data_IF_891899090119
#
_entry.id   IF_891899090119
#
_cell.length_a   1.000
_cell.length_b   1.000
_cell.length_c   1.000
_cell.angle_alpha   90.00
_cell.angle_beta   90.00
_cell.angle_gamma   90.00
#
_symmetry.space_group_name_H-M   'P 1'
#
loop_
_entity.id
_entity.type
_entity.pdbx_description
1 polymer ?
#
# COMPACT_ATOMS: atom_id res chain seq x y z
N UNK A 1 -0.83 -12.75 -10.54
CA UNK A 1 -0.30 -11.78 -11.37
C UNK A 1 0.77 -10.78 -10.31
N UNK A 2 1.45 -10.32 -10.49
CA UNK A 2 2.64 -9.32 -9.37
C UNK A 2 3.55 -10.37 -9.08
N UNK A 3 4.93 -10.46 -9.31
CA UNK A 3 5.81 -11.36 -8.75
C UNK A 3 6.39 -10.58 -7.11
N UNK A 4 5.43 -9.85 -6.91
CA UNK A 4 6.03 -8.77 -5.50
C UNK A 4 5.96 -9.83 -4.39
N UNK A 5 6.07 -9.15 -2.91
CA UNK A 5 5.94 -9.91 -1.91
C UNK A 5 4.31 -10.35 -2.06
N UNK A 6 3.17 -9.65 -1.97
CA UNK A 6 2.12 -10.20 -1.78
C UNK A 6 1.96 -11.79 -2.97
N UNK A 7 2.18 -11.95 -3.94
CA UNK A 7 2.14 -12.60 -5.21
C UNK A 7 3.45 -13.87 -4.70
N UNK A 8 4.49 -13.72 -4.49
CA UNK A 8 5.50 -14.60 -4.21
C UNK A 8 5.12 -15.33 -3.07
N UNK A 9 4.57 -15.04 -1.81
CA UNK A 9 3.88 -15.45 -0.78
C UNK A 9 2.69 -16.30 -0.85
N UNK A 10 1.94 -15.90 -1.54
CA UNK A 10 0.79 -16.62 -1.75
C UNK A 10 1.19 -17.45 -2.46
N UNK A 11 2.28 -17.43 -3.98
CA UNK A 11 2.96 -18.87 -4.54
C UNK A 11 3.16 -19.89 -3.86
N UNK A 12 3.95 -19.76 -2.81
CA UNK A 12 4.59 -20.27 -1.82
C UNK A 12 3.80 -21.15 -1.31
N UNK A 13 2.44 -20.77 -0.73
CA UNK A 13 1.67 -21.15 0.17
C UNK A 13 0.59 -21.91 -0.41
N UNK A 14 0.34 -21.38 -1.96
CA UNK A 14 -0.34 -22.38 -2.31
C UNK A 14 0.15 -23.79 -3.21
N UNK A 15 1.84 -24.01 -3.39
CA UNK A 15 2.16 -25.12 -3.32
C UNK A 15 2.34 -26.07 -2.26
N UNK A 16 2.78 -25.24 -1.22
CA UNK A 16 2.81 -26.23 0.25
C UNK A 16 0.99 -26.55 0.39
N UNK A 17 0.03 -25.98 0.11
CA UNK A 17 -1.51 -26.16 0.13
C UNK A 17 -1.37 -27.97 -1.02
N UNK A 18 -0.58 -27.64 -1.37
CA UNK A 18 -1.06 -29.03 -2.41
C UNK A 18 -1.91 -28.40 -4.06
N UNK A 19 -1.32 -27.08 -4.14
CA UNK A 19 -2.14 -26.67 -5.48
C UNK A 19 -0.67 -27.22 -6.73
N UNK A 20 -1.43 -28.11 -7.67
CA UNK A 20 0.31 -28.66 -8.36
C UNK A 20 0.38 -27.70 -9.41
N UNK A 21 -0.09 -26.74 -9.74
CA UNK A 21 0.41 -25.92 -10.81
C UNK A 21 0.32 -24.41 -10.44
N UNK A 22 1.03 -23.91 -10.06
CA UNK A 22 0.94 -22.46 -9.59
C UNK A 22 1.97 -21.55 -10.67
N UNK A 23 1.68 -20.18 -11.18
CA UNK A 23 2.17 -19.08 -12.11
C UNK A 23 2.34 -18.33 -11.64
N UNK A 24 3.42 -17.65 -11.54
CA UNK A 24 3.66 -16.05 -11.45
C UNK A 24 3.92 -15.34 -12.53
N UNK A 25 3.35 -14.62 -13.31
CA UNK A 25 3.18 -13.49 -14.23
C UNK A 25 3.80 -11.88 -13.54
N UNK A 26 4.81 -11.72 -13.78
CA UNK A 26 5.64 -10.56 -13.51
C UNK A 26 5.99 -10.02 -14.53
N UNK A 27 5.79 -8.57 -14.33
CA UNK A 27 6.23 -7.46 -15.49
C UNK A 27 7.45 -7.06 -15.90
N UNK A 28 8.32 -7.28 -14.73
CA UNK A 28 9.70 -6.85 -14.80
C UNK A 28 10.66 -7.92 -14.69
N UNK A 29 11.72 -7.96 -15.39
CA UNK A 29 12.52 -8.75 -15.66
C UNK A 29 13.56 -10.10 -14.59
N UNK A 30 12.49 -9.65 -12.88
CA UNK A 30 13.40 -9.98 -11.63
C UNK A 30 12.02 -9.74 -11.26
N UNK A 31 12.11 -11.07 -10.23
CA UNK A 31 11.12 -11.14 -8.53
C UNK A 31 11.72 -10.31 -7.93
N UNK A 32 10.42 -10.24 -6.99
CA UNK A 32 10.22 -9.59 -5.68
C UNK A 32 9.99 -7.95 -5.65
N UNK A 33 9.23 -7.29 -6.67
CA UNK A 33 9.16 -6.24 -6.52
C UNK A 33 9.56 -4.82 -6.07
N UNK A 34 8.89 -3.91 -5.65
CA UNK A 34 9.61 -2.77 -4.97
C UNK A 34 10.41 -2.82 -3.99
N UNK A 35 10.83 -3.90 -3.01
CA UNK A 35 11.55 -4.16 -2.47
C UNK A 35 13.35 -4.08 -2.78
N UNK A 36 13.23 -4.59 -4.49
CA UNK A 36 14.55 -4.74 -5.09
C UNK A 36 15.12 -3.44 -4.96
N UNK A 37 14.57 -2.27 -5.17
CA UNK A 37 14.92 -0.83 -4.92
C UNK A 37 15.33 -0.21 -3.65
N UNK A 38 14.88 -0.75 -3.02
CA UNK A 38 14.89 -0.20 -1.35
C UNK A 38 15.88 -0.56 -0.78
N UNK A 39 17.35 -0.12 -0.89
CA UNK A 39 18.25 -0.18 -0.61
C UNK A 39 18.59 -0.15 0.82
N UNK A 40 17.73 -0.16 1.87
CA UNK A 40 17.98 -0.05 3.12
C UNK A 40 17.37 -1.24 3.86
N UNK A 41 17.65 -1.41 5.50
CA UNK A 41 17.46 -2.11 6.19
C UNK A 41 15.78 -1.68 6.38
N UNK A 42 14.85 -3.28 7.41
CA UNK A 42 13.50 -3.27 7.68
C UNK A 42 12.96 -3.92 6.66
N UNK A 43 13.12 -5.03 6.09
CA UNK A 43 12.15 -5.59 5.37
C UNK A 43 12.47 -7.08 6.30
N UNK A 44 11.29 -7.93 6.01
CA UNK A 44 11.34 -9.20 6.09
C UNK A 44 10.98 -9.51 7.79
N UNK A 45 10.83 -8.41 9.14
CA UNK A 45 11.07 -8.95 10.32
C UNK A 45 9.05 -9.32 10.60
N UNK A 46 8.22 -8.76 9.93
CA UNK A 46 6.68 -9.65 10.27
C UNK A 46 6.52 -11.16 9.70
N UNK A 47 7.06 -11.15 8.20
CA UNK A 47 6.84 -12.58 7.65
C UNK A 47 8.10 -13.40 7.73
N UNK A 48 9.29 -13.21 7.48
CA UNK A 48 10.55 -13.62 8.02
C UNK A 48 11.31 -14.13 9.11
N UNK A 49 10.64 -13.15 10.13
CA UNK A 49 11.60 -13.18 11.47
C UNK A 49 12.87 -12.38 11.52
N UNK A 50 13.14 -11.83 10.48
CA UNK A 50 14.48 -11.51 10.04
C UNK A 50 14.66 -10.03 9.42
N UNK A 51 15.53 -9.26 9.88
CA UNK A 51 15.49 -7.79 9.25
C UNK A 51 16.66 -7.97 8.34
N UNK A 52 16.11 -7.48 6.72
CA UNK A 52 17.00 -7.64 5.69
C UNK A 52 16.99 -6.21 5.13
N UNK A 53 18.05 -5.59 4.24
CA UNK A 53 17.70 -5.30 3.17
C UNK A 53 16.87 -5.28 1.77
N UNK A 54 16.22 -4.13 1.34
CA UNK A 54 15.05 -4.59 0.22
C UNK A 54 15.31 -5.88 -0.79
N UNK A 55 16.51 -5.69 -1.37
CA UNK A 55 16.77 -6.38 -2.54
C UNK A 55 17.24 -7.75 -1.85
N UNK A 56 17.80 -8.01 -0.45
CA UNK A 56 18.14 -9.26 0.36
C UNK A 56 16.72 -10.01 0.46
N UNK A 57 15.70 -9.28 0.81
CA UNK A 57 14.41 -9.64 1.06
C UNK A 57 13.99 -10.41 -0.09
N UNK A 58 13.76 -9.63 -1.21
CA UNK A 58 13.32 -9.56 -2.32
C UNK A 58 14.22 -11.42 -3.32
N UNK A 59 15.10 -11.11 -3.37
CA UNK A 59 15.87 -12.38 -3.83
C UNK A 59 15.58 -13.53 -2.92
N UNK A 60 15.43 -13.74 -1.28
CA UNK A 60 14.78 -14.35 -0.79
C UNK A 60 13.26 -14.97 -1.19
N UNK A 61 12.17 -14.35 -0.98
CA UNK A 61 10.80 -14.28 -1.32
C UNK A 61 11.19 -15.53 -2.73
N UNK A 62 11.85 -14.73 -3.48
CA UNK A 62 12.06 -15.78 -5.05
C UNK A 62 12.58 -16.72 -5.34
N UNK A 63 13.95 -16.65 -4.18
CA UNK A 63 14.21 -18.37 -3.45
C UNK A 63 13.35 -19.01 -3.47
N UNK A 64 12.45 -18.67 -2.52
CA UNK A 64 11.47 -19.63 -1.22
C UNK A 64 10.36 -19.91 -2.95
N UNK A 65 9.92 -18.96 -3.36
CA UNK A 65 9.29 -19.35 -4.70
C UNK A 65 9.55 -20.91 -5.59
N UNK A 66 10.90 -20.25 -5.87
CA UNK A 66 12.06 -21.21 -6.48
C UNK A 66 11.57 -22.77 -6.09
N UNK A 67 12.45 -22.94 -4.70
CA UNK A 67 12.33 -24.34 -3.72
C UNK A 67 10.79 -25.13 -4.20
N UNK A 68 9.81 -24.07 -3.76
CA UNK A 68 8.66 -24.81 -3.84
C UNK A 68 7.89 -25.37 -5.09
N UNK A 69 8.77 -24.94 -6.23
CA UNK A 69 8.50 -25.22 -7.63
C UNK A 69 7.46 -24.41 -8.16
N UNK A 70 7.56 -23.11 -7.68
CA UNK A 70 6.48 -22.46 -8.20
C UNK A 70 7.14 -21.85 -10.00
N UNK A 71 6.61 -21.89 -11.07
CA UNK A 71 6.45 -21.18 -12.09
C UNK A 71 6.45 -19.97 -12.02
N UNK A 72 7.43 -19.36 -12.67
CA UNK A 72 7.40 -17.77 -12.92
C UNK A 72 7.82 -17.31 -14.43
N UNK A 73 6.92 -16.45 -15.11
CA UNK A 73 7.24 -15.47 -16.03
C UNK A 73 7.71 -14.25 -15.86
N UNK A 74 8.71 -14.06 -15.98
CA UNK A 74 9.09 -12.28 -15.83
C UNK A 74 8.97 -11.28 -17.21
N UNK A 75 8.89 -10.94 -17.28
CA UNK A 75 9.21 -9.32 -18.64
C UNK A 75 7.91 -10.08 -19.32
N UNK A 76 6.57 -10.37 -18.33
CA UNK A 76 5.11 -10.60 -19.11
C UNK A 76 4.08 -9.68 -18.61
N UNK A 77 4.03 -9.06 -19.11
CA UNK A 77 2.80 -8.05 -18.85
C UNK A 77 1.19 -8.79 -18.74
N UNK A 78 0.17 -8.82 -18.10
CA UNK A 78 -1.36 -9.25 -18.54
C UNK A 78 -1.71 -7.88 -18.79
N UNK A 79 -2.04 -7.48 -19.74
CA UNK A 79 -2.70 -6.28 -20.70
C UNK A 79 -4.40 -6.60 -20.44
N UNK A 80 -4.95 -7.34 -20.66
CA UNK A 80 -6.20 -7.49 -20.43
C UNK A 80 -7.08 -8.96 -19.84
N UNK A 81 -8.18 -8.78 -19.79
CA UNK A 81 -9.39 -10.06 -19.84
C UNK A 81 -9.47 -10.48 -20.96
N UNK A 82 -9.85 -11.51 -21.22
CA UNK A 82 -10.13 -12.54 -22.37
C UNK A 82 -10.98 -13.71 -22.09
N UNK A 83 -11.84 -13.62 -20.68
CA UNK A 83 -12.66 -14.50 -20.04
C UNK A 83 -12.55 -14.10 -18.60
N UNK A 84 -13.44 -14.35 -17.53
CA UNK A 84 -13.31 -14.61 -16.66
C UNK A 84 -12.33 -14.96 -16.00
N UNK A 85 -11.51 -16.34 -16.42
CA UNK A 85 -9.97 -16.08 -15.29
C UNK A 85 -8.99 -16.70 -16.58
N UNK A 86 -9.37 -16.13 -18.02
CA UNK A 86 -8.29 -16.04 -18.83
C UNK A 86 -7.70 -14.99 -19.60
N UNK A 87 -6.41 -14.77 -19.46
CA UNK A 87 -5.70 -13.03 -19.42
C UNK A 87 -5.01 -12.91 -20.31
N UNK A 88 -5.11 -11.95 -21.30
CA UNK A 88 -3.55 -11.69 -22.42
C UNK A 88 -2.31 -11.41 -21.55
N UNK A 89 -1.69 -11.86 -22.11
CA UNK A 89 0.20 -11.75 -21.52
C UNK A 89 0.89 -11.27 -22.74
N UNK A 90 1.59 -10.20 -22.39
CA UNK A 90 2.21 -10.02 -23.63
C UNK A 90 3.91 -10.04 -22.95
N UNK A 91 4.72 -10.43 -23.39
CA UNK A 91 6.01 -11.22 -23.07
C UNK A 91 7.02 -10.73 -24.68
N UNK A 92 8.30 -11.08 -24.17
CA UNK A 92 9.23 -10.80 -25.57
C UNK A 92 8.92 -12.34 -26.27
N UNK A 93 8.15 -13.21 -25.56
CA UNK A 93 7.91 -14.38 -26.35
C UNK A 93 7.09 -14.08 -27.49
N UNK A 94 6.02 -12.92 -27.42
CA UNK A 94 4.70 -12.61 -27.74
C UNK A 94 3.49 -12.37 -27.58
N UNK A 95 2.60 -12.39 -27.82
CA UNK A 95 1.60 -12.64 -27.15
C UNK A 95 -0.16 -13.78 -26.82
N UNK A 96 0.68 -13.89 -25.66
CA UNK A 96 -0.20 -15.50 -25.48
C UNK A 96 -1.43 -15.27 -24.87
N UNK A 97 -2.36 -16.58 -24.44
CA UNK A 97 -3.86 -16.47 -23.42
C UNK A 97 -3.43 -17.48 -22.39
N UNK A 98 -3.35 -16.79 -21.25
CA UNK A 98 -3.37 -17.49 -20.32
C UNK A 98 -4.01 -17.95 -18.83
N UNK A 99 -4.96 -19.62 -19.18
CA UNK A 99 -6.19 -19.68 -18.43
C UNK A 99 -6.12 -20.55 -17.02
N UNK A 100 -6.62 -19.84 -15.74
CA UNK A 100 -6.81 -21.01 -15.00
C UNK A 100 -7.75 -20.88 -14.20
N UNK A 101 -7.62 -21.86 -13.32
CA UNK A 101 -8.80 -22.32 -12.41
C UNK A 101 -9.28 -21.10 -11.22
N UNK A 102 -8.18 -20.33 -11.08
CA UNK A 102 -8.35 -19.28 -10.51
C UNK A 102 -6.95 -17.85 -10.11
N UNK A 103 -7.26 -17.04 -10.19
CA UNK A 103 -6.38 -15.91 -10.14
C UNK A 103 -6.15 -14.67 -8.87
N UNK A 104 -5.33 -14.66 -8.84
CA UNK A 104 -4.75 -13.87 -7.63
C UNK A 104 -4.10 -12.42 -8.13
N UNK A 105 -5.04 -11.35 -8.01
CA UNK A 105 -4.29 -10.18 -8.37
C UNK A 105 -3.55 -9.49 -7.12
N UNK A 106 -2.48 -9.33 -7.29
CA UNK A 106 -1.09 -8.91 -6.38
C UNK A 106 0.04 -7.88 -7.01
N UNK A 107 -1.00 -7.09 -7.95
CA UNK A 107 -0.63 -5.98 -8.42
C UNK A 107 0.45 -4.95 -8.21
N UNK A 108 0.04 -4.20 -6.45
CA UNK A 108 0.58 -3.69 -6.01
C UNK A 108 0.20 -2.16 -6.15
N UNK A 109 0.74 -0.97 -6.15
CA UNK A 109 0.71 0.22 -5.71
C UNK A 109 1.48 0.90 -6.19
N UNK A 110 1.40 2.41 -6.77
CA UNK A 110 1.97 3.41 -7.00
C UNK A 110 2.16 4.45 -6.53
N UNK A 111 2.90 5.40 -6.31
CA UNK A 111 2.63 6.89 -5.72
C UNK A 111 2.04 8.02 -6.64
N UNK A 112 1.15 8.26 -5.95
CA UNK A 112 0.76 9.90 -6.84
C UNK A 112 1.93 10.82 -7.04
N UNK A 113 1.57 10.58 -8.54
CA UNK A 113 2.74 11.43 -9.41
C UNK A 113 2.17 12.84 -9.21
N UNK A 114 3.48 13.94 -9.64
CA UNK A 114 3.16 15.39 -9.70
C UNK A 114 1.67 15.73 -10.08
N UNK A 115 1.29 15.49 -11.36
CA UNK A 115 0.56 15.73 -12.08
C UNK A 115 -0.61 15.15 -11.67
N UNK A 116 -1.29 14.14 -10.89
CA UNK A 116 -1.92 13.86 -10.26
C UNK A 116 -2.57 14.59 -8.83
N UNK A 117 -1.50 15.11 -8.20
CA UNK A 117 -1.79 16.47 -7.29
C UNK A 117 -1.60 17.61 -7.10
N UNK A 118 -1.98 18.25 -8.99
CA UNK A 118 -1.81 19.29 -9.30
C UNK A 118 -1.44 20.31 -9.14
N UNK A 119 -0.24 19.68 -8.91
CA UNK A 119 0.96 21.11 -8.85
C UNK A 119 1.19 21.97 -9.76
N UNK A 120 0.59 23.14 -9.90
CA UNK A 120 1.24 23.97 -11.04
C UNK A 120 2.84 24.25 -11.16
N UNK A 121 3.18 24.94 -12.60
CA UNK A 121 4.13 25.30 -13.03
C UNK A 121 4.45 24.71 -14.37
N UNK A 122 6.02 24.91 -14.96
CA UNK A 122 6.69 24.09 -15.66
C UNK A 122 6.52 22.57 -16.04
N UNK A 123 6.55 22.05 -16.39
CA UNK A 123 7.15 20.57 -16.70
C UNK A 123 8.82 20.27 -16.52
N UNK A 124 9.43 20.89 -15.43
CA UNK A 124 11.59 20.31 -15.79
C UNK A 124 11.93 19.05 -15.81
N UNK A 125 12.73 18.77 -16.21
CA UNK A 125 13.23 17.25 -15.67
C UNK A 125 13.81 17.53 -13.58
N UNK A 126 13.51 16.12 -13.01
CA UNK A 126 14.10 16.56 -11.82
C UNK A 126 12.74 16.00 -10.61
N UNK A 127 11.94 16.12 -11.73
CA UNK A 127 10.27 15.91 -10.43
C UNK A 127 10.45 14.24 -10.88
N UNK A 128 10.33 14.00 -9.83
CA UNK A 128 10.54 12.28 -9.33
C UNK A 128 8.99 11.64 -8.38
N UNK A 129 8.90 10.58 -8.62
CA UNK A 129 8.33 10.01 -7.20
C UNK A 129 9.48 8.91 -6.02
N UNK A 130 9.08 8.67 -5.18
CA UNK A 130 9.86 7.58 -4.54
C UNK A 130 10.58 6.10 -5.23
N UNK A 131 9.54 5.70 -5.99
CA UNK A 131 9.57 4.54 -6.53
C UNK A 131 10.83 4.70 -7.54
N UNK A 132 10.46 6.06 -8.70
CA UNK A 132 11.19 6.60 -9.79
C UNK A 132 12.78 6.90 -9.25
N UNK A 133 13.14 7.70 -8.04
CA UNK A 133 14.51 7.73 -7.52
C UNK A 133 14.87 6.90 -6.98
N UNK A 134 14.44 5.36 -6.59
CA UNK A 134 15.07 4.61 -6.21
C UNK A 134 15.60 3.72 -7.48
N UNK A 135 14.41 3.63 -8.16
CA UNK A 135 15.04 2.99 -9.63
C UNK A 135 16.25 3.40 -10.50
N UNK A 136 16.22 5.26 -10.40
CA UNK A 136 17.48 5.64 -10.88
C UNK A 136 18.28 5.83 -10.27
N UNK A 137 18.53 5.52 -8.65
CA UNK A 137 19.68 5.25 -7.93
C UNK A 137 19.98 3.94 -7.60
N UNK A 138 19.35 3.19 -7.49
CA UNK A 138 20.14 1.65 -7.34
C UNK A 138 19.80 0.97 -8.68
N UNK A 139 18.79 1.37 -9.23
CA UNK A 139 18.81 0.13 -10.29
C UNK A 139 19.50 0.69 -11.79
N UNK A 140 19.51 2.00 -11.72
CA UNK A 140 19.89 2.41 -12.89
C UNK A 140 21.95 3.27 -12.76
N UNK A 141 21.85 3.34 -11.24
CA UNK A 141 23.26 3.83 -10.66
C UNK A 141 23.39 5.38 -11.59
N UNK A 142 22.45 6.04 -11.29
CA UNK A 142 22.55 8.04 -11.99
C UNK A 142 22.14 8.85 -11.03
N UNK A 143 22.18 9.73 -10.99
CA UNK A 143 22.20 10.72 -10.46
C UNK A 143 20.85 11.30 -10.65
N UNK A 144 20.42 11.27 -9.11
CA UNK A 144 18.66 12.21 -9.46
C UNK A 144 19.18 13.69 -9.59
N UNK A 145 20.28 14.41 -8.92
CA UNK A 145 20.42 15.69 -8.93
C UNK A 145 21.50 16.10 -7.80
N UNK A 146 21.95 17.24 -7.49
CA UNK A 146 22.19 17.77 -6.37
C UNK A 146 21.88 18.59 -4.91
N UNK A 147 20.52 18.85 -5.43
CA UNK A 147 19.86 19.23 -3.99
C UNK A 147 18.00 19.36 -4.21
N UNK A 148 17.71 18.24 -3.49
CA UNK A 148 16.56 18.35 -3.55
C UNK A 148 15.35 18.53 -2.15
N UNK A 149 14.23 18.82 -2.16
CA UNK A 149 12.89 18.77 -1.64
C UNK A 149 12.57 17.35 -1.68
N UNK A 150 11.79 16.98 -0.78
CA UNK A 150 10.80 15.58 -0.21
C UNK A 150 9.70 16.01 -0.33
N UNK A 151 8.47 15.85 -1.14
CA UNK A 151 7.28 16.23 -0.33
C UNK A 151 6.55 15.52 0.32
N UNK A 152 6.26 15.06 1.64
CA UNK A 152 5.96 14.46 2.58
C UNK A 152 6.70 13.90 3.73
N UNK A 153 6.37 13.50 4.55
CA UNK A 153 6.98 13.38 5.91
C UNK A 153 6.33 11.93 6.50
N UNK A 154 5.75 11.24 5.56
CA UNK A 154 5.63 10.05 5.89
C UNK A 154 7.11 8.47 5.91
N UNK A 155 6.76 7.64 6.27
CA UNK A 155 7.61 6.49 6.28
C UNK A 155 8.47 6.63 5.25
N UNK A 156 7.76 6.63 4.01
CA UNK A 156 8.38 6.50 2.64
C UNK A 156 9.44 7.77 2.33
N UNK A 157 8.71 8.82 2.95
CA UNK A 157 10.01 10.16 2.78
C UNK A 157 10.85 9.87 3.40
N UNK A 158 11.58 9.69 4.56
CA UNK A 158 12.83 9.07 4.96
C UNK A 158 13.47 7.87 4.38
N UNK A 159 12.79 6.84 3.79
CA UNK A 159 13.34 6.26 1.87
C UNK A 159 14.10 7.06 1.53
N UNK A 160 13.32 7.96 1.09
CA UNK A 160 13.68 9.16 -0.12
C UNK A 160 14.68 9.83 0.27
N UNK A 161 14.81 10.70 1.63
CA UNK A 161 15.97 11.31 2.29
C UNK A 161 17.63 9.91 2.65
N UNK A 162 16.94 8.69 2.91
CA UNK A 162 18.13 8.04 2.37
C UNK A 162 18.60 7.31 0.91
N UNK A 163 18.14 7.20 0.30
CA UNK A 163 18.43 7.38 -1.05
C UNK A 163 18.93 8.49 -1.82
N UNK A 164 18.63 9.76 -1.46
CA UNK A 164 19.05 11.13 -1.84
C UNK A 164 20.55 11.54 -1.03
N UNK A 165 20.75 11.18 0.31
CA UNK A 165 22.07 11.22 0.74
C UNK A 165 22.87 10.04 0.78
N UNK A 166 22.50 8.91 0.04
CA UNK A 166 23.37 7.35 -0.09
C UNK A 166 23.87 8.17 -2.07
N UNK A 167 23.31 8.68 -2.22
CA UNK A 167 23.61 8.96 -3.84
C UNK A 167 24.17 10.60 -3.89
N UNK A 168 24.73 10.81 -2.68
CA UNK A 168 25.43 12.42 -2.52
C UNK A 168 25.04 13.53 -2.64
N UNK A 169 23.44 13.61 -2.31
CA UNK A 169 22.28 14.81 -2.77
C UNK A 169 22.21 15.19 -1.69
N UNK A 170 22.33 16.74 -1.14
CA UNK A 170 21.66 17.52 -0.24
C UNK A 170 20.23 17.38 -0.25
N UNK A 171 19.73 17.26 0.81
CA UNK A 171 18.22 17.48 1.21
C UNK A 171 17.71 18.65 1.45
N UNK A 172 17.19 19.99 1.44
CA UNK A 172 17.04 20.87 1.57
C UNK A 172 16.04 21.27 2.31
N UNK A 173 14.83 20.75 2.00
CA UNK A 173 13.52 20.15 3.12
C UNK A 173 12.82 19.63 2.82
N UNK A 174 12.15 18.62 3.68
CA UNK A 174 10.92 17.87 3.56
C UNK A 174 9.44 18.76 4.10
N UNK A 175 8.67 18.45 3.20
CA UNK A 175 7.51 19.89 3.13
C UNK A 175 5.86 18.66 3.33
N UNK A 176 5.79 19.10 4.40
CA UNK A 176 4.10 18.06 4.62
C UNK A 176 2.83 18.77 5.03
N UNK A 177 2.08 18.29 4.86
CA UNK A 177 0.72 19.46 4.88
C UNK A 177 0.29 19.14 6.47
N UNK A 178 0.75 18.15 7.31
CA UNK A 178 0.41 17.73 8.47
C UNK A 178 1.05 18.75 9.37
N UNK A 179 0.66 18.76 10.99
CA UNK A 179 1.29 19.55 11.57
C UNK A 179 2.75 18.80 12.53
N UNK A 180 2.72 17.65 12.08
CA UNK A 180 4.22 16.99 12.40
C UNK A 180 4.52 15.99 11.45
N UNK A 181 5.38 14.90 11.15
CA UNK A 181 5.99 13.88 10.56
C UNK A 181 5.42 12.62 11.24
N UNK A 182 4.64 12.06 10.30
CA UNK A 182 4.08 10.73 10.44
C UNK A 182 4.57 9.48 10.69
N UNK A 183 5.94 9.51 10.38
CA UNK A 183 7.27 8.44 10.46
C UNK A 183 7.48 8.28 12.20
N UNK A 184 8.15 6.82 12.19
CA UNK A 184 8.98 6.27 13.87
C UNK A 184 9.35 7.33 14.11
N UNK A 185 9.77 7.92 15.56
CA UNK A 185 10.75 9.14 15.67
C UNK A 185 12.12 8.43 15.79
N UNK A 186 12.35 7.18 16.23
CA UNK A 186 13.77 6.74 16.06
C UNK A 186 14.54 6.85 14.20
N UNK A 187 13.30 6.50 13.67
CA UNK A 187 13.70 6.69 12.02
C UNK A 187 13.70 7.88 11.47
N UNK A 188 12.80 8.79 11.74
CA UNK A 188 12.90 10.30 11.76
C UNK A 188 14.02 10.67 11.79
N UNK A 189 14.77 10.63 13.53
CA UNK A 189 15.47 11.01 14.33
C UNK A 189 17.11 10.70 13.02
N UNK A 190 17.19 9.54 13.03
CA UNK A 190 18.10 9.06 12.48
C UNK A 190 18.61 9.68 11.11
N UNK A 191 17.31 10.11 9.77
CA UNK A 191 17.70 10.32 8.82
C UNK A 191 17.27 11.88 8.64
N UNK A 192 16.47 12.10 9.17
CA UNK A 192 16.39 13.89 8.76
C UNK A 192 16.87 14.91 10.17
N UNK A 193 17.00 14.73 11.26
CA UNK A 193 16.97 15.44 12.35
C UNK A 193 18.51 15.30 12.95
N UNK A 194 19.41 13.97 12.87
CA UNK A 194 20.79 13.92 12.80
C UNK A 194 21.54 14.54 11.81
N UNK A 195 21.08 15.18 10.49
CA UNK A 195 21.17 15.83 9.60
C UNK A 195 20.75 17.29 9.21
N UNK A 196 20.39 17.25 10.14
CA UNK A 196 19.50 19.17 10.20
C UNK A 196 18.66 19.24 9.24
N UNK A 197 18.02 18.32 8.60
CA UNK A 197 17.39 19.00 7.24
C UNK A 197 15.85 19.27 7.74
N UNK A 198 15.47 20.04 7.99
CA UNK A 198 14.04 20.96 7.91
C UNK A 198 13.23 20.11 7.41
N UNK A 199 12.41 20.19 8.50
CA UNK A 199 10.66 19.24 8.33
C UNK A 199 9.94 20.82 8.42
N UNK A 200 9.34 21.34 6.85
CA UNK A 200 8.07 22.53 6.92
C UNK A 200 6.85 21.65 6.98
N UNK A 201 6.49 21.87 8.47
CA UNK A 201 5.11 21.65 8.76
C UNK A 201 4.05 22.02 8.49
N UNK A 202 2.58 21.86 8.16
CA UNK A 202 1.60 22.67 7.86
C UNK A 202 1.76 23.42 6.29
N UNK A 203 2.32 23.14 5.93
CA UNK A 203 3.01 23.60 4.32
C UNK A 203 3.04 22.64 3.42
N UNK A 204 2.56 23.00 1.78
CA UNK A 204 2.54 22.52 0.74
C UNK A 204 3.50 22.95 -0.55
N UNK A 205 3.60 21.93 -1.26
CA UNK A 205 4.45 22.47 -2.73
C UNK A 205 3.32 23.35 -4.05
N UNK A 206 3.37 24.63 -3.85
CA UNK A 206 2.47 25.51 -4.46
C UNK A 206 2.60 25.62 -5.73
N UNK A 207 4.20 25.54 -6.29
CA UNK A 207 4.94 25.78 -7.78
C UNK A 207 5.69 25.18 -7.58
N UNK A 208 6.32 24.38 -9.12
CA UNK A 208 7.69 24.18 -9.18
C UNK A 208 7.57 25.20 -10.29
N UNK A 209 9.15 25.91 -9.86
CA UNK A 209 9.93 26.60 -10.88
C UNK A 209 11.02 25.88 -11.85
N UNK A 210 11.57 26.62 -13.03
CA UNK A 210 12.94 26.09 -13.94
C UNK A 210 11.96 25.33 -15.01
N UNK A 211 12.66 25.49 -16.22
CA UNK A 211 12.30 25.26 -17.61
C UNK A 211 12.47 24.23 -17.88
N UNK A 212 14.28 23.39 -18.21
CA UNK A 212 14.83 22.58 -18.68
C UNK A 212 14.89 21.51 -17.67
N UNK A 213 15.33 22.17 -16.24
CA UNK A 213 15.45 21.66 -15.11
C UNK A 213 14.63 21.87 -14.03
N UNK A 214 14.31 21.73 -13.08
CA UNK A 214 13.63 22.25 -11.36
C UNK A 214 15.25 23.01 -10.89
N UNK A 215 14.64 24.51 -10.71
CA UNK A 215 15.26 25.41 -10.41
C UNK A 215 15.53 25.91 -9.01
N UNK A 216 13.36 26.16 -8.75
CA UNK A 216 12.94 26.04 -7.38
C UNK A 216 11.61 25.50 -6.92
N UNK A 217 11.15 25.17 -5.75
CA UNK A 217 10.11 24.95 -5.21
C UNK A 217 9.37 26.20 -4.72
N UNK A 218 8.20 26.62 -4.86
CA UNK A 218 7.13 27.67 -3.93
C UNK A 218 6.96 26.89 -3.17
N UNK A 219 7.22 26.95 -1.50
CA UNK A 219 6.56 26.40 -0.26
C UNK A 219 5.33 27.41 0.48
N UNK A 220 4.42 26.95 0.50
CA UNK A 220 3.36 27.70 0.87
C UNK A 220 3.01 27.04 2.64
N UNK A 221 3.00 27.94 3.25
CA UNK A 221 2.82 28.04 4.66
C UNK A 221 1.29 27.74 4.97
N UNK A 222 0.53 26.97 5.11
CA UNK A 222 -0.89 27.24 5.54
C UNK A 222 -1.75 27.84 6.20
N UNK A 223 -1.47 28.04 7.43
CA UNK A 223 -2.07 28.84 8.81
C UNK A 223 -1.55 30.74 8.13
N UNK A 224 -0.69 31.14 7.67
CA UNK A 224 -0.34 32.27 7.26
C UNK A 224 -0.57 32.88 6.17
N UNK A 225 -0.26 31.92 5.19
CA UNK A 225 -0.30 31.89 3.55
C UNK A 225 0.95 32.40 2.98
N UNK A 226 2.15 32.54 4.17
CA UNK A 226 3.13 32.92 3.95
C UNK A 226 4.03 31.85 2.56
N UNK A 227 4.75 32.09 1.87
CA UNK A 227 4.92 31.70 0.36
C UNK A 227 6.60 31.99 0.67
N UNK A 228 7.85 30.71 0.26
CA UNK A 228 8.99 31.17 0.63
C UNK A 228 9.39 30.08 -1.10
N UNK A 229 10.31 30.60 -1.48
CA UNK A 229 10.66 29.27 -2.83
C UNK A 229 12.38 29.09 -2.26
N UNK A 230 12.25 27.53 -2.56
CA UNK A 230 13.54 26.69 -1.86
C UNK A 230 13.76 26.41 -3.33
N UNK A 231 15.49 26.91 -3.78
CA UNK A 231 16.35 26.31 -4.80
C UNK A 231 16.40 24.81 -4.58
N UNK A 232 16.32 24.50 -5.56
CA UNK A 232 16.24 22.62 -5.43
C UNK A 232 16.51 22.63 -7.33
N UNK A 233 17.32 21.11 -7.31
CA UNK A 233 16.94 20.89 -8.83
C UNK A 233 16.03 19.38 -8.83
N UNK A 234 16.22 19.14 -7.86
CA UNK A 234 15.10 17.62 -7.66
C UNK A 234 14.25 17.89 -6.48
N UNK A 235 12.73 17.29 -7.20
CA UNK A 235 11.52 17.67 -6.52
C UNK A 235 11.12 16.14 -6.23
N UNK A 236 10.93 15.20 -5.46
CA UNK A 236 10.17 14.08 -4.71
C UNK A 236 9.35 14.04 -4.08
N UNK A 237 8.50 13.60 -4.88
CA UNK A 237 6.80 13.24 -4.45
C UNK A 237 6.80 11.72 -4.06
N UNK A 238 6.31 11.76 -2.23
CA UNK A 238 6.06 10.45 -1.73
C UNK A 238 4.88 10.43 -1.23
N UNK A 239 4.26 9.46 -0.90
CA UNK A 239 3.02 8.66 -0.14
C UNK A 239 1.91 9.32 -1.27
N UNK A 240 0.32 9.22 -0.81
CA UNK A 240 -0.48 9.36 -1.22
C UNK A 240 -0.39 8.14 -2.62
N UNK A 241 -0.70 6.86 -2.11
CA UNK A 241 -0.54 5.67 -2.79
C UNK A 241 -1.79 5.66 -3.74
N UNK A 242 -1.99 5.36 -4.86
CA UNK A 242 -2.87 4.43 -6.02
C UNK A 242 -2.59 3.53 -6.35
N UNK A 243 -3.64 2.40 -5.64
CA UNK A 243 -3.58 1.01 -6.30
C UNK A 243 -3.29 0.53 -7.71
N UNK A 244 -2.73 -0.24 -8.11
CA UNK A 244 -2.30 -0.80 -9.40
C UNK A 244 -3.57 -1.20 -9.71
N UNK A 245 -4.66 -0.57 -10.06
CA UNK A 245 -6.29 -1.07 -10.01
C UNK A 245 -6.73 -1.36 -11.45
N UNK A 246 -5.85 -0.85 -12.49
CA UNK A 246 -6.68 -0.97 -13.80
C UNK A 246 -7.30 -2.14 -13.94
N UNK A 247 -6.30 -3.54 -14.11
CA UNK A 247 -6.84 -4.72 -14.36
C UNK A 247 -7.69 -5.36 -13.59
N UNK A 248 -8.54 -4.63 -12.27
CA UNK A 248 -9.19 -5.05 -11.36
C UNK A 248 -10.90 -4.50 -11.90
N UNK A 249 -10.34 -3.02 -12.75
CA UNK A 249 -11.44 -2.36 -13.49
C UNK A 249 -11.81 -3.04 -14.75
N UNK A 250 -11.21 -2.97 -15.49
CA UNK A 250 -11.23 -3.62 -16.91
C UNK A 250 -11.60 -5.01 -16.52
N UNK A 251 -11.41 -6.09 -15.42
CA UNK A 251 -12.25 -7.09 -15.10
C UNK A 251 -13.56 -6.85 -14.44
N UNK A 252 -14.28 -5.92 -14.80
CA UNK A 252 -15.50 -6.03 -13.42
C UNK A 252 -15.37 -5.70 -12.40
N UNK A 253 -14.59 -5.83 -11.88
CA UNK A 253 -14.64 -6.36 -10.89
C UNK A 253 -15.35 -5.00 -9.53
N UNK A 254 -16.24 -5.37 -8.49
CA UNK A 254 -16.53 -4.06 -7.40
C UNK A 254 -15.37 -3.72 -6.74
N UNK A 255 -15.29 -2.22 -7.17
CA UNK A 255 -14.08 -1.15 -6.19
C UNK A 255 -14.65 -0.52 -5.14
N UNK A 256 -13.73 -0.79 -4.17
CA UNK A 256 -13.88 0.75 -2.86
C UNK A 256 -13.59 1.82 -3.45
N UNK A 257 -14.57 2.76 -3.19
CA UNK A 257 -14.07 4.25 -3.34
C UNK A 257 -13.38 4.78 -2.74
N UNK A 258 -13.20 4.50 -1.02
CA UNK A 258 -12.71 4.83 0.09
C UNK A 258 -11.16 4.36 -0.29
N UNK A 259 -10.22 2.83 -0.39
CA UNK A 259 -9.67 2.66 -0.75
C UNK A 259 -8.96 2.68 -2.37
N UNK A 260 -9.93 2.59 -3.16
CA UNK A 260 -9.88 2.74 -4.49
C UNK A 260 -8.95 1.00 -5.00
N UNK A 261 -8.75 0.56 -4.14
CA UNK A 261 -9.15 -1.05 -4.47
C UNK A 261 -10.04 -1.70 -4.71
N UNK A 262 -9.90 -2.89 -5.22
CA UNK A 262 -10.57 -3.89 -5.37
C UNK A 262 -11.66 -4.44 -4.03
N UNK A 263 -13.07 -4.35 -3.85
CA UNK A 263 -13.86 -4.92 -2.63
C UNK A 263 -13.29 -6.23 -2.53
N UNK A 264 -12.90 -6.68 -1.21
CA UNK A 264 -12.77 -8.39 -1.11
C UNK A 264 -13.22 -8.15 0.53
N UNK A 265 -13.42 -9.74 0.58
CA UNK A 265 -14.00 -10.30 2.01
C UNK A 265 -12.89 -10.93 2.63
N UNK A 266 -12.76 -10.98 4.13
CA UNK A 266 -11.49 -12.10 4.56
C UNK A 266 -11.14 -12.68 4.05
N UNK A 267 -11.60 -13.78 3.04
CA UNK A 267 -10.94 -14.61 2.31
C UNK A 267 -10.66 -14.09 1.05
N UNK A 268 -10.36 -12.79 1.46
CA UNK A 268 -9.59 -12.51 -0.45
C UNK A 268 -10.38 -12.42 -1.83
N UNK A 269 -11.85 -12.90 -1.28
CA UNK A 269 -12.45 -13.14 -2.74
C UNK A 269 -13.06 -11.79 -2.96
N UNK A 270 -12.53 -11.44 -4.17
CA UNK A 270 -13.43 -10.41 -5.07
C UNK A 270 -14.77 -10.57 -5.24
N UNK A 271 -15.69 -9.53 -6.46
CA UNK A 271 -17.16 -9.72 -6.66
C UNK A 271 -17.25 -10.74 -7.97
N UNK A 272 -16.36 -11.11 -8.47
CA UNK A 272 -16.32 -11.86 -9.46
C UNK A 272 -15.51 -13.86 -9.00
N UNK A 273 -15.83 -14.91 -9.13
CA UNK A 273 -15.99 -15.90 -8.52
C UNK A 273 -14.39 -16.34 -9.51
N UNK A 274 -13.84 -17.35 -8.49
CA UNK A 274 -12.31 -17.39 -8.88
C UNK A 274 -11.17 -16.40 -9.27
N UNK A 275 -11.55 -14.74 -9.03
CA UNK A 275 -10.80 -14.02 -8.64
C UNK A 275 -10.36 -13.59 -7.49
N UNK A 276 -9.50 -13.09 -7.01
CA UNK A 276 -8.95 -13.02 -5.61
C UNK A 276 -8.36 -11.74 -5.87
N UNK A 277 -7.90 -11.00 -4.50
CA UNK A 277 -6.87 -9.78 -4.65
C UNK A 277 -6.29 -9.66 -2.80
N UNK A 278 -5.06 -9.55 -3.22
CA UNK A 278 -4.25 -9.25 -1.55
C UNK A 278 -2.83 -8.18 -2.24
N UNK A 279 -2.34 -7.94 -0.94
CA UNK A 279 -1.28 -7.00 -0.85
C UNK A 279 -2.01 -5.55 -1.23
N UNK A 280 -0.70 -4.55 -1.31
CA UNK A 280 -0.86 -3.43 -1.38
C UNK A 280 -2.29 -2.71 -2.33
N UNK A 281 -2.84 -3.37 -3.35
CA UNK A 281 -3.71 -3.64 -4.83
C UNK A 281 -4.47 -2.92 -4.03
N UNK A 282 -5.19 -3.31 -2.52
CA UNK A 282 -6.11 -2.97 -1.82
C UNK A 282 -6.76 -1.55 -1.00
N UNK A 283 -5.52 -1.33 -0.69
CA UNK A 283 -5.64 0.21 -0.26
C UNK A 283 -3.83 0.68 -0.42
N UNK A 284 -3.65 0.79 -0.93
CA UNK A 284 -2.18 1.75 -1.26
C UNK A 284 -1.03 0.63 -0.14
N UNK A 285 0.12 1.20 -0.07
CA UNK A 285 0.95 0.81 0.69
C UNK A 285 0.84 0.33 1.47
N UNK A 286 1.17 -0.76 2.21
CA UNK A 286 1.56 -1.46 3.43
C UNK A 286 3.43 -1.66 3.52
N UNK A 287 4.09 -2.27 4.28
CA UNK A 287 4.91 -2.76 4.91
C UNK A 287 4.96 -4.13 3.97
N UNK A 288 5.84 -4.43 3.02
CA UNK A 288 6.43 -5.34 2.31
C UNK A 288 6.07 -6.93 2.63
N UNK A 289 6.83 -6.61 4.05
CA UNK A 289 6.29 -7.99 4.91
C UNK A 289 4.50 -7.79 5.48
N UNK A 290 4.31 -7.38 5.59
CA UNK A 290 2.57 -7.52 5.31
C UNK A 290 1.86 -7.55 4.41
N UNK A 291 2.31 -6.89 3.19
CA UNK A 291 1.75 -7.43 2.19
C UNK A 291 1.71 -9.00 2.00
N UNK A 292 3.12 -9.72 2.13
CA UNK A 292 3.58 -10.91 2.21
C UNK A 292 2.39 -11.65 2.86
N UNK A 293 2.41 -11.35 3.83
CA UNK A 293 1.37 -12.53 5.12
C UNK A 293 0.13 -11.83 4.36
N UNK A 294 -0.42 -11.18 3.78
CA UNK A 294 -1.95 -11.28 3.35
C UNK A 294 -1.37 -11.93 1.97
N UNK A 295 -1.09 -12.25 0.83
CA UNK A 295 -0.70 -12.84 0.60
C UNK A 295 -0.64 -14.45 0.88
N UNK A 296 0.12 -14.36 1.65
CA UNK A 296 0.48 -16.43 2.28
C UNK A 296 -1.20 -16.39 2.71
N UNK A 297 -2.29 -15.46 3.50
CA UNK A 297 -3.33 -15.79 3.64
C UNK A 297 -4.46 -15.92 2.92
N UNK A 298 -3.42 -15.48 1.82
CA UNK A 298 -4.97 -15.50 0.78
C UNK A 298 -4.99 -17.09 0.53
N UNK A 299 -4.28 -17.48 -0.01
CA UNK A 299 -3.69 -18.95 -0.44
C UNK A 299 -4.70 -20.24 0.36
N UNK A 300 -5.35 -20.13 1.62
CA UNK A 300 -6.13 -20.74 2.00
C UNK A 300 -7.70 -20.65 0.96
N UNK A 301 -8.06 -19.63 0.73
CA UNK A 301 -9.53 -19.49 -0.21
C UNK A 301 -9.31 -19.83 -1.75
N UNK A 302 -8.01 -19.41 -2.32
CA UNK A 302 -7.94 -19.95 -3.20
C UNK A 302 -7.65 -21.62 -3.78
N UNK A 303 -6.89 -22.15 -2.35
CA UNK A 303 -6.71 -23.58 -2.36
C UNK A 303 -7.99 -24.16 -2.34
N UNK A 304 -8.93 -23.71 -1.58
CA UNK A 304 -10.26 -24.60 -1.28
C UNK A 304 -11.07 -23.98 -2.59
N UNK A 305 -11.32 -23.03 -3.30
CA UNK A 305 -11.98 -22.68 -4.62
C UNK A 305 -10.78 -23.70 -5.89
N UNK A 306 -9.66 -23.83 -5.96
CA UNK A 306 -9.24 -24.65 -7.02
C UNK A 306 -9.66 -26.13 -6.96
N UNK A 307 -9.84 -26.81 -4.77
CA UNK A 307 -10.05 -28.00 -5.16
C UNK A 307 -11.52 -28.36 -5.08
N UNK A 308 -12.46 -27.12 -4.77
CA UNK A 308 -13.94 -27.64 -4.76
C UNK A 308 -14.74 -26.90 -5.50
N UNK A 309 -14.17 -25.69 -6.07
CA UNK A 309 -14.86 -24.48 -6.65
C UNK A 309 -15.98 -24.16 -5.70
N UNK A 310 -15.40 -23.68 -4.70
CA UNK A 310 -16.25 -22.94 -3.39
C UNK A 310 -16.01 -21.50 -3.37
N UNK A 311 -17.08 -20.67 -3.25
CA UNK A 311 -17.75 -19.96 -3.12
C UNK A 311 -18.29 -18.98 -2.77
N UNK A 312 -18.34 -18.19 -2.21
CA UNK A 312 -19.49 -17.60 -0.88
C UNK A 312 -21.08 -17.96 -1.47
N UNK A 313 -21.42 -18.39 -0.72
CA UNK A 313 -23.01 -18.65 -0.87
C UNK A 313 -23.86 -17.34 -0.46
N UNK A 314 -23.99 -16.56 0.17
CA UNK A 314 -24.51 -15.73 0.77
C UNK A 314 -24.29 -14.44 0.03
N UNK A 315 -24.85 -13.37 0.43
CA UNK A 315 -24.57 -11.83 -0.08
C UNK A 315 -23.50 -11.41 0.72
N UNK A 316 -22.70 -9.90 0.18
CA UNK A 316 -21.95 -9.06 1.27
C UNK A 316 -22.51 -8.09 1.92
N UNK A 317 -21.87 -8.29 3.20
CA UNK A 317 -22.45 -7.22 4.02
C UNK A 317 -21.32 -6.53 4.07
N UNK A 318 -21.75 -4.92 3.87
CA UNK A 318 -20.26 -3.37 3.32
C UNK A 318 -19.91 -3.37 4.38
N UNK A 319 -18.62 -3.27 4.96
CA UNK A 319 -18.12 -2.42 5.85
C UNK A 319 -17.50 -1.03 5.54
N UNK A 320 -18.11 0.21 6.29
CA UNK A 320 -17.22 1.59 6.14
C UNK A 320 -16.16 1.89 7.10
N UNK A 321 -15.64 3.18 6.60
CA UNK A 321 -15.02 3.87 7.84
C UNK A 321 -15.61 4.97 7.62
N UNK A 322 -15.93 5.78 8.55
CA UNK A 322 -16.10 6.76 9.00
C UNK A 322 -15.74 8.05 9.18
N UNK A 323 -15.34 9.09 8.97
CA UNK A 323 -14.07 10.34 8.97
C UNK A 323 -14.37 10.44 10.80
N UNK A 324 -13.09 10.51 11.02
CA UNK A 324 -11.89 11.02 10.47
C UNK A 324 -11.05 9.81 9.97
N UNK A 325 -11.32 8.34 10.17
CA UNK A 325 -10.99 7.34 9.23
C UNK A 325 -11.03 7.31 7.86
N UNK A 326 -10.00 6.90 6.92
CA UNK A 326 -10.03 7.08 5.47
C UNK A 326 -11.01 5.89 4.83
N UNK A 327 -10.72 4.22 5.74
CA UNK A 327 -11.24 3.58 5.26
C UNK A 327 -10.86 2.37 6.03
N UNK A 328 -11.75 1.30 5.60
CA UNK A 328 -11.63 0.12 6.28
C UNK A 328 -11.46 -1.36 4.76
N UNK A 329 -10.29 -2.43 5.52
CA UNK A 329 -9.98 -2.88 4.58
C UNK A 329 -10.18 -4.94 5.71
N UNK A 330 -10.98 -5.51 5.11
CA UNK A 330 -11.37 -5.95 3.61
C UNK A 330 -13.14 -4.82 4.09
N UNK A 331 -13.15 -4.70 2.70
CA UNK A 331 -14.60 -3.35 2.84
C UNK A 331 -16.07 -4.53 2.94
N UNK A 332 -15.91 -5.47 2.92
CA UNK A 332 -17.05 -6.69 2.76
C UNK A 332 -17.13 -7.96 3.48
N UNK A 333 -17.88 -8.14 4.35
CA UNK A 333 -18.45 -9.40 5.18
C UNK A 333 -19.46 -10.59 4.54
N UNK A 334 -19.15 -11.66 4.57
CA UNK A 334 -19.86 -12.74 3.97
C UNK A 334 -20.76 -13.09 5.33
N UNK A 335 -21.40 -12.60 6.35
CA UNK A 335 -22.47 -12.90 6.86
C UNK A 335 -22.43 -14.89 7.19
N UNK A 336 -22.28 -15.11 8.58
CA UNK A 336 -21.91 -16.76 8.99
C UNK A 336 -20.57 -17.66 8.74
N UNK A 337 -19.67 -16.58 7.89
CA UNK A 337 -18.36 -17.82 7.65
C UNK A 337 -17.08 -17.06 8.55
N UNK A 338 -16.71 -18.07 8.99
CA UNK A 338 -15.60 -18.03 10.20
C UNK A 338 -14.78 -17.10 9.61
N UNK A 339 -14.23 -16.30 10.22
CA UNK A 339 -13.07 -15.42 9.78
C UNK A 339 -11.71 -16.88 9.42
N UNK A 340 -10.59 -16.22 8.60
CA UNK A 340 -9.87 -16.96 8.65
C UNK A 340 -8.79 -16.70 10.09
N UNK A 341 -8.24 -17.52 10.80
CA UNK A 341 -7.25 -17.28 11.93
C UNK A 341 -6.71 -16.08 11.57
N UNK A 342 -6.42 -15.20 12.62
CA UNK A 342 -5.72 -14.03 12.81
C UNK A 342 -5.78 -13.11 11.52
N UNK A 343 -6.90 -13.10 11.18
CA UNK A 343 -7.44 -11.43 9.87
C UNK A 343 -7.63 -10.32 10.71
N UNK A 344 -6.88 -9.18 11.00
CA UNK A 344 -6.97 -8.08 11.12
C UNK A 344 -7.69 -7.18 10.08
N UNK A 345 -8.60 -6.47 10.74
CA UNK A 345 -9.10 -5.64 9.42
C UNK A 345 -8.32 -4.38 9.93
N UNK A 346 -7.92 -3.63 8.57
CA UNK A 346 -7.21 -2.27 8.58
C UNK A 346 -7.55 -1.06 8.11
N UNK A 347 -7.27 0.32 8.92
CA UNK A 347 -8.07 1.45 8.62
C UNK A 347 -6.69 2.44 8.94
N UNK A 348 -6.62 3.50 8.24
CA UNK A 348 -6.06 4.77 8.43
C UNK A 348 -6.43 5.83 8.80
N UNK A 349 -6.56 6.74 9.62
CA UNK A 349 -6.47 8.19 9.94
C UNK A 349 -6.17 9.14 9.02
N UNK A 350 -7.24 9.87 8.89
CA UNK A 350 -6.62 11.26 8.09
C UNK A 350 -6.11 12.36 8.84
N UNK A 351 -6.10 12.76 10.05
CA UNK A 351 -5.16 13.21 10.83
C UNK A 351 -4.84 12.69 11.99
N UNK A 352 -4.17 13.61 12.52
CA UNK A 352 -3.75 13.00 14.33
C UNK A 352 -5.31 13.47 15.30
N UNK A 353 -5.30 12.10 16.20
CA UNK A 353 -6.03 12.17 17.17
C UNK A 353 -5.52 11.43 18.35
N UNK A 354 -5.40 11.45 19.44
CA UNK A 354 -5.07 11.27 21.00
C UNK A 354 -6.38 11.14 21.51
N UNK A 355 -6.14 10.00 22.35
CA UNK A 355 -7.06 9.43 23.89
C UNK A 355 -8.08 9.49 23.13
N UNK A 356 -8.34 8.29 22.48
CA UNK A 356 -9.83 7.94 21.93
C UNK A 356 -10.31 6.55 21.55
N UNK A 357 -11.30 5.82 21.34
CA UNK A 357 -11.49 4.65 20.94
C UNK A 357 -11.86 4.73 19.60
N UNK A 358 -11.92 3.67 19.17
CA UNK A 358 -12.16 2.79 17.96
C UNK A 358 -13.45 2.14 18.37
N UNK A 359 -14.57 2.29 17.09
CA UNK A 359 -15.78 1.43 17.64
C UNK A 359 -15.98 0.64 16.01
N UNK A 360 -16.69 -0.30 16.21
CA UNK A 360 -17.61 -1.30 15.10
C UNK A 360 -18.85 -1.22 15.51
N UNK A 361 -19.73 -0.85 15.17
CA UNK A 361 -20.96 -0.99 15.08
C UNK A 361 -21.72 -1.43 14.02
N UNK A 362 -22.83 -2.31 14.49
CA UNK A 362 -24.10 -2.60 13.15
C UNK A 362 -25.23 -2.07 13.83
N UNK A 363 -25.84 -0.44 13.02
CA UNK A 363 -26.99 0.02 13.35
C UNK A 363 -26.35 0.55 14.34
N UNK A 364 -27.37 0.56 15.82
CA UNK A 364 -27.19 1.28 16.87
C UNK A 364 -26.30 0.22 18.34
N UNK A 365 -25.74 -1.02 17.68
CA UNK A 365 -25.15 -2.01 18.09
C UNK A 365 -23.60 -1.59 18.49
N UNK A 366 -23.38 -1.98 19.72
CA UNK A 366 -21.88 -1.66 19.20
C UNK A 366 -20.97 -2.97 19.42
N UNK A 367 -20.61 -3.56 18.79
CA UNK A 367 -20.15 -4.57 18.09
C UNK A 367 -18.49 -5.27 18.61
N UNK A 368 -17.94 -3.93 19.00
CA UNK A 368 -16.58 -3.78 19.25
C UNK A 368 -15.86 -2.39 19.55
N UNK A 369 -15.31 -2.17 20.92
CA UNK A 369 -14.63 -1.12 21.00
C UNK A 369 -13.05 -1.42 21.78
N UNK A 370 -11.94 -1.04 21.15
CA UNK A 370 -10.78 -0.72 21.51
C UNK A 370 -10.50 1.14 21.71
N UNK A 371 -9.52 1.39 22.86
CA UNK A 371 -9.30 2.21 22.97
C UNK A 371 -7.80 2.61 22.53
N UNK A 372 -7.35 3.63 22.02
CA UNK A 372 -6.17 4.45 21.53
C UNK A 372 -5.71 5.03 22.33
N UNK A 373 -4.67 5.30 22.38
CA UNK A 373 -3.63 6.60 22.91
C UNK A 373 -3.07 7.70 21.65
N UNK A 374 -3.14 7.41 20.82
CA UNK A 374 -3.04 7.88 19.36
C UNK A 374 -2.71 7.48 17.79
N UNK A 375 -3.74 7.91 17.23
CA UNK A 375 -3.62 7.99 15.73
C UNK A 375 -2.83 8.58 14.71
N UNK A 376 -1.86 7.83 14.43
CA UNK A 376 -0.75 8.89 13.34
C UNK A 376 -1.49 8.72 12.04
N UNK A 377 -1.68 9.58 11.27
CA UNK A 377 -1.74 9.52 9.66
C UNK A 377 -0.79 8.52 9.05
N UNK A 378 -1.45 7.89 7.86
CA UNK A 378 -0.59 6.95 7.25
C UNK A 378 0.60 5.51 7.80
N UNK A 379 -0.02 5.60 8.79
CA UNK A 379 0.33 4.90 9.82
C UNK A 379 -1.33 4.15 9.98
N UNK A 380 -0.76 2.16 9.49
CA UNK A 380 -2.06 1.70 9.53
C UNK A 380 -2.36 1.31 10.85
N UNK A 381 -3.55 1.27 11.22
CA UNK A 381 -4.62 0.67 12.42
C UNK A 381 -4.98 -0.63 11.90
N UNK A 382 -4.55 -1.58 12.70
CA UNK A 382 -5.37 -3.12 12.84
C UNK A 382 -6.32 -3.23 13.92
N UNK A 383 -7.81 -3.57 13.56
CA UNK A 383 -8.65 -4.31 14.24
C UNK A 383 -9.07 -5.76 14.07
N UNK A 384 -9.26 -6.12 16.04
CA UNK A 384 -9.22 -7.64 15.90
C UNK A 384 -10.85 -7.67 14.70
N UNK A 385 -10.74 -8.91 14.38
CA UNK A 385 -12.21 -9.38 13.60
C UNK A 385 -12.98 -10.27 14.24
N UNK A 386 -12.80 -10.39 16.34
CA UNK A 386 -13.53 -10.68 16.64
C UNK A 386 -15.43 -10.44 17.05
N UNK A 387 -15.42 -9.58 16.21
CA UNK A 387 -16.60 -8.83 16.27
C UNK A 387 -17.64 -9.42 14.92
N UNK A 388 -16.94 -10.44 14.34
CA UNK A 388 -17.74 -10.22 12.80
C UNK A 388 -18.58 -11.77 13.06
N UNK A 389 -18.23 -12.28 14.30
CA UNK A 389 -19.44 -13.51 14.94
C UNK A 389 -20.75 -12.93 15.18
N UNK A 390 -20.71 -11.58 15.65
CA UNK A 390 -21.89 -10.73 16.44
C UNK A 390 -22.62 -10.34 15.48
N UNK A 391 -22.04 -10.01 14.31
CA UNK A 391 -22.95 -9.32 13.17
C UNK A 391 -24.29 -10.10 12.23
N UNK A 392 -24.82 -9.43 12.95
CA UNK A 392 -26.52 -9.39 12.27
C UNK A 392 -26.33 -10.06 10.57
N UNK A 393 -26.59 -11.03 9.96
CA UNK A 393 -26.82 -11.17 8.27
C UNK A 393 -27.64 -10.18 7.21
N UNK A 394 -28.57 -10.17 8.43
CA UNK A 394 -29.79 -8.96 7.58
C UNK A 394 -29.74 -7.95 8.02
N UNK A 395 -28.73 -7.22 9.23
CA UNK A 395 -28.03 -6.40 9.38
C UNK A 395 -28.00 -5.33 8.57
N UNK A 396 -28.15 -3.63 8.97
CA UNK A 396 -27.20 -2.57 8.47
C UNK A 396 -25.67 -2.87 7.94
N UNK A 397 -24.94 -2.30 7.47
CA UNK A 397 -23.94 -1.83 6.88
C UNK A 397 -22.89 -2.04 7.81
N UNK A 398 -21.51 -2.43 8.65
CA UNK A 398 -20.89 -2.19 9.69
C UNK A 398 -20.08 -1.19 9.54
N UNK A 399 -20.15 0.02 10.86
CA UNK A 399 -19.56 1.16 10.19
C UNK A 399 -18.16 1.04 11.36
N UNK A 400 -16.93 1.17 10.79
CA UNK A 400 -16.01 1.84 11.88
C UNK A 400 -15.36 3.10 11.93
N UNK A 401 -15.80 3.60 13.00
CA UNK A 401 -15.35 4.79 13.20
C UNK A 401 -14.11 4.86 14.46
N UNK A 402 -13.52 6.12 14.82
CA UNK A 402 -12.58 6.71 15.70
C UNK A 402 -13.35 8.14 16.33
N UNK A 403 -13.38 7.99 17.85
CA UNK A 403 -14.23 8.89 18.63
C UNK A 403 -13.01 9.33 19.44
N UNK A 404 -12.64 10.76 20.00
CA UNK A 404 -11.97 11.04 20.81
C UNK A 404 -12.86 11.12 22.19
N UNK A 405 -11.99 10.52 23.31
CA UNK A 405 -12.65 10.79 24.32
C UNK A 405 -12.71 12.34 24.72
N UNK A 406 -13.96 12.49 24.85
CA UNK A 406 -13.91 14.23 25.14
C UNK A 406 -13.47 14.13 26.80
N UNK A 407 -12.48 15.28 27.22
CA UNK A 407 -12.68 15.68 28.37
C UNK A 407 -13.65 16.10 28.88
N UNK A 408 -14.87 15.38 28.88
CA UNK A 408 -15.95 15.62 30.38
C UNK A 408 -15.38 15.57 31.73
N UNK A 409 -14.96 16.63 31.83
CA UNK A 409 -14.25 16.86 33.29
C UNK A 409 -13.47 18.50 33.87
N UNK A 410 -13.43 19.43 33.29
CA UNK A 410 -13.90 20.78 33.67
C UNK A 410 -15.01 21.95 33.95
N UNK A 411 -15.87 21.88 34.71
CA UNK A 411 -16.73 22.31 34.71
C UNK A 411 -17.38 22.28 36.00
N UNK A 412 -16.93 22.29 37.69
CA UNK A 412 -17.31 22.39 38.59
C UNK A 412 -16.33 23.08 39.83
#
# INVERSE_FOLDING_TARGET
>A
MGGGPAGLAAAVELRRRGVARVLVLEREPELGGIPRDCDHLGFGWPDLRRILSGPRYAVRLAAMARREGVEAWTESSVTRWKGARSLQVTSPRGVFEVSARAVLLATGCRERPRAARLVPGARPAGVLTTGALQRLVHGARLSAGRRAVVVGAEHVSFSAVHTLTAAGAEVAALVTDLPRHQSYAPFAWLTARRRRIPILVDSEVTRILGQDRVEAVEVTHRPDGATRAIECDTVVFTGDWIPDHELARAGGLAMDPATRGPQVDPSFRTSAPGVFAAGNLLRGAETAGFAALEGRASAAGIARFVRDGAWRQSAILPVFAEPPLRWVSPSALVPGEALPAARPFVTRAARFLRDGALEVRQGARVLHRTRFRELVPNRSIRLSGRWVGEVAPEGEPVVVSARTLSTQGEAR
#
